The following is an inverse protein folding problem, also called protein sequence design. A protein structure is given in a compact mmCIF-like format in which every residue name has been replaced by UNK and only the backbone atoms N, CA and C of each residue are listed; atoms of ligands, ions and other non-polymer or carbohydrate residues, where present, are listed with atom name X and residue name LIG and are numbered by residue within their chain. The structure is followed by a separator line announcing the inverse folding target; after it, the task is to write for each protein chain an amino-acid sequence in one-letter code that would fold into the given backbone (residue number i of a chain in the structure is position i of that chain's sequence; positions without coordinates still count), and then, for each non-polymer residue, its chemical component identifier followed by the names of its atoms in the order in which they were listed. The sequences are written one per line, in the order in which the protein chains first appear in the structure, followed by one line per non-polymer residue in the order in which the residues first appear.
data_IF_190272692310
#
_entry.id   IF_190272692310
#
_cell.length_a   1.000
_cell.length_b   1.000
_cell.length_c   1.000
_cell.angle_alpha   90.00
_cell.angle_beta   90.00
_cell.angle_gamma   90.00
#
_symmetry.space_group_name_H-M   'P 1'
#
loop_
_entity.id
_entity.type
_entity.pdbx_description
1 polymer ?
#
# COMPACT_ATOMS: atom_id res chain seq x y z
N UNK A 1 -54.26 68.08 -1.96
CA UNK A 1 -53.16 67.02 -3.13
C UNK A 1 -52.59 66.47 -2.70
N UNK A 2 -52.65 65.27 -2.08
CA UNK A 2 -50.76 64.40 -1.75
C UNK A 2 -50.53 63.81 -2.69
N UNK A 3 -49.15 64.24 -2.98
CA UNK A 3 -48.61 62.76 -3.71
C UNK A 3 -47.94 62.10 -2.73
N UNK A 4 -47.79 60.71 -3.68
CA UNK A 4 -47.50 59.70 -2.80
C UNK A 4 -46.35 58.86 -3.27
N UNK A 5 -45.42 59.05 -3.14
CA UNK A 5 -43.97 58.68 -3.50
C UNK A 5 -43.90 57.10 -3.06
N UNK A 6 -43.73 56.16 -4.05
CA UNK A 6 -43.69 54.92 -4.15
C UNK A 6 -41.83 54.96 -4.27
N UNK A 7 -41.33 54.41 -3.00
CA UNK A 7 -40.06 54.08 -2.65
C UNK A 7 -39.93 52.69 -3.31
N UNK A 8 -38.74 52.43 -4.26
CA UNK A 8 -38.84 50.80 -4.49
C UNK A 8 -37.68 50.47 -4.21
N UNK A 9 -37.90 49.00 -3.63
CA UNK A 9 -36.43 48.89 -2.36
C UNK A 9 -36.18 47.67 -3.57
N UNK A 10 -35.08 47.81 -4.27
CA UNK A 10 -34.37 46.77 -5.19
C UNK A 10 -33.51 45.76 -3.78
N UNK A 11 -34.13 44.73 -3.74
CA UNK A 11 -33.72 43.42 -2.81
C UNK A 11 -32.48 42.92 -3.67
N UNK A 12 -31.52 43.05 -4.05
CA UNK A 12 -30.07 42.75 -4.67
C UNK A 12 -30.02 41.35 -3.90
N UNK A 13 -30.06 39.87 -4.36
CA UNK A 13 -30.02 38.83 -4.20
C UNK A 13 -28.41 38.25 -4.54
N UNK A 14 -28.09 38.64 -3.52
CA UNK A 14 -26.45 37.59 -3.42
C UNK A 14 -26.73 36.59 -3.66
N UNK A 15 -26.87 35.69 -4.96
CA UNK A 15 -26.76 33.93 -4.93
C UNK A 15 -24.64 33.72 -4.88
N UNK A 16 -25.09 33.50 -3.18
CA UNK A 16 -23.50 32.63 -2.90
C UNK A 16 -23.66 31.32 -3.71
N UNK A 17 -22.40 31.44 -5.09
CA UNK A 17 -22.41 30.68 -5.08
C UNK A 17 -21.15 29.40 -4.44
N UNK A 18 -22.36 27.85 -4.11
CA UNK A 18 -21.71 27.47 -2.98
C UNK A 18 -20.55 26.52 -4.05
N UNK A 19 -19.39 27.01 -3.86
CA UNK A 19 -18.21 26.43 -4.28
C UNK A 19 -18.84 24.83 -3.82
N UNK A 20 -18.99 23.81 -4.46
CA UNK A 20 -18.92 22.36 -4.28
C UNK A 20 -17.39 21.71 -4.07
N UNK A 21 -17.55 21.57 -3.20
CA UNK A 21 -16.31 21.34 -2.35
C UNK A 21 -15.47 20.26 -2.99
N UNK A 22 -14.29 20.20 -3.36
CA UNK A 22 -13.52 19.30 -3.94
C UNK A 22 -14.00 18.23 -2.95
N UNK A 23 -14.51 16.78 -3.33
CA UNK A 23 -14.91 15.68 -2.24
C UNK A 23 -13.74 14.94 -1.78
N UNK A 24 -13.73 15.79 -0.45
CA UNK A 24 -12.63 14.91 0.64
C UNK A 24 -12.47 13.17 -0.21
N UNK A 25 -11.29 12.75 0.71
CA UNK A 25 -11.09 11.30 0.92
C UNK A 25 -11.88 11.02 1.41
N UNK A 26 -13.05 10.52 1.92
CA UNK A 26 -13.91 9.52 2.43
C UNK A 26 -12.71 8.79 4.09
N UNK A 27 -13.10 9.66 5.08
CA UNK A 27 -12.69 9.68 6.28
C UNK A 27 -12.44 7.60 6.64
N UNK A 28 -11.79 7.35 7.03
CA UNK A 28 -11.74 5.81 7.03
C UNK A 28 -10.39 5.77 8.23
N UNK A 29 -10.95 4.63 9.06
CA UNK A 29 -9.83 3.93 10.42
C UNK A 29 -9.95 2.53 9.88
N UNK A 30 -8.75 1.77 9.32
CA UNK A 30 -8.62 0.55 9.23
C UNK A 30 -7.53 -0.02 10.06
N UNK A 31 -8.12 -1.10 11.17
CA UNK A 31 -7.21 -1.82 11.96
C UNK A 31 -7.11 -3.41 11.06
N UNK A 32 -6.17 -4.20 11.65
CA UNK A 32 -5.57 -5.14 10.98
C UNK A 32 -3.85 -5.63 11.28
N UNK A 33 -3.88 -6.52 10.13
CA UNK A 33 -2.38 -6.95 10.10
C UNK A 33 -2.31 -7.04 8.22
N UNK A 34 -0.48 -6.80 8.08
CA UNK A 34 -0.27 -7.44 7.20
C UNK A 34 1.03 -8.10 7.30
N UNK A 35 0.92 -8.44 5.65
CA UNK A 35 2.23 -9.53 5.21
C UNK A 35 2.64 -8.42 4.10
N UNK A 36 4.27 -8.66 3.87
CA UNK A 36 5.23 -8.21 2.80
C UNK A 36 5.84 -9.02 2.41
N UNK A 37 5.91 -9.57 0.78
CA UNK A 37 6.77 -9.59 0.66
C UNK A 37 7.18 -9.28 -0.98
N UNK A 38 8.96 -8.84 -1.08
CA UNK A 38 9.55 -8.18 -1.81
C UNK A 38 10.74 -8.96 -2.44
N UNK A 39 11.12 -8.44 -3.67
CA UNK A 39 12.64 -9.18 -4.28
C UNK A 39 14.12 -8.68 -3.62
N UNK A 40 13.40 -7.71 -2.61
CA UNK A 40 15.23 -7.38 -2.19
C UNK A 40 15.29 -8.35 -1.49
N UNK A 41 16.79 -8.62 -1.01
CA UNK A 41 17.54 -9.34 0.30
C UNK A 41 16.93 -8.27 1.18
N UNK A 42 16.81 -9.19 2.84
CA UNK A 42 16.79 -8.23 3.92
C UNK A 42 18.13 -8.20 4.75
N UNK A 43 18.07 -6.47 5.97
CA UNK A 43 16.75 -5.66 5.54
C UNK A 43 16.21 -5.05 4.25
N UNK A 44 15.05 -4.53 4.10
CA UNK A 44 14.37 -3.75 3.01
C UNK A 44 14.92 -1.88 2.85
N UNK A 45 16.07 -2.38 1.47
CA UNK A 45 16.74 -0.54 1.89
C UNK A 45 15.44 0.48 2.02
N UNK A 46 14.58 0.24 1.18
CA UNK A 46 13.12 0.92 1.10
C UNK A 46 12.52 1.60 2.31
N UNK A 47 12.91 0.69 3.42
CA UNK A 47 12.13 1.07 4.81
C UNK A 47 13.14 1.76 5.32
N UNK A 48 14.20 2.27 4.72
CA UNK A 48 15.12 2.92 5.39
C UNK A 48 15.63 4.19 4.47
N UNK A 49 14.63 4.51 3.91
CA UNK A 49 14.64 5.56 3.05
C UNK A 49 15.99 5.46 1.98
N UNK A 50 16.17 4.08 1.36
CA UNK A 50 17.32 3.81 0.67
C UNK A 50 16.80 3.30 -0.81
N UNK A 51 17.58 3.34 -2.09
CA UNK A 51 16.79 2.77 -3.30
C UNK A 51 16.95 1.06 -3.01
N UNK A 52 16.41 0.24 -3.72
CA UNK A 52 15.81 -1.13 -4.04
C UNK A 52 16.94 -1.57 -4.37
N UNK A 53 17.72 -2.71 -3.98
CA UNK A 53 18.79 -3.52 -4.65
C UNK A 53 18.32 -4.20 -6.01
N UNK A 54 17.43 -4.03 -5.96
CA UNK A 54 17.42 -4.32 -7.63
C UNK A 54 17.07 -3.61 -8.65
N UNK A 55 18.07 -3.50 -9.85
CA UNK A 55 17.63 -2.33 -11.06
C UNK A 55 16.62 -2.27 -11.54
N UNK A 56 15.24 -3.59 -11.41
CA UNK A 56 14.23 -2.93 -12.07
C UNK A 56 13.38 -2.50 -11.19
N UNK A 57 13.46 -1.57 -10.25
CA UNK A 57 12.81 -1.67 -9.00
C UNK A 57 12.21 -2.83 -8.23
N UNK A 58 11.44 -2.35 -7.31
CA UNK A 58 10.89 -3.14 -6.36
C UNK A 58 9.70 -4.43 -6.88
N UNK A 59 9.78 -5.95 -7.80
CA UNK A 59 8.49 -6.75 -7.31
C UNK A 59 8.08 -7.32 -6.05
N UNK A 60 7.12 -7.03 -5.68
CA UNK A 60 6.17 -7.09 -4.58
C UNK A 60 5.36 -7.50 -4.55
N UNK A 61 4.66 -8.33 -3.13
CA UNK A 61 3.32 -8.14 -2.62
C UNK A 61 3.02 -7.56 -1.24
N UNK A 62 1.87 -7.32 -0.97
CA UNK A 62 1.61 -6.06 0.33
C UNK A 62 -0.21 -7.13 0.23
N UNK A 63 -0.40 -8.15 1.33
CA UNK A 63 -1.43 -8.98 2.05
C UNK A 63 -1.54 -8.07 2.88
N UNK A 64 -3.09 -7.47 3.11
CA UNK A 64 -3.83 -7.39 4.15
C UNK A 64 -5.21 -8.00 4.73
N UNK A 65 -5.35 -8.00 5.84
CA UNK A 65 -6.37 -8.12 6.35
C UNK A 65 -6.75 -7.05 7.34
N UNK A 66 -8.28 -7.15 7.31
CA UNK A 66 -9.10 -6.02 8.28
C UNK A 66 -9.45 -6.84 9.52
N UNK A 67 -9.07 -6.41 10.56
CA UNK A 67 -9.71 -7.32 12.11
C UNK A 67 -11.01 -6.30 12.15
N UNK A 68 -10.87 -5.13 12.26
CA UNK A 68 -11.57 -3.65 12.23
C UNK A 68 -11.60 -3.01 11.82
N UNK A 69 -12.76 -2.31 11.07
CA UNK A 69 -12.75 -1.04 10.90
C UNK A 69 -13.96 -0.31 9.51
N UNK A 70 -13.72 0.80 8.93
CA UNK A 70 -14.78 1.44 8.34
C UNK A 70 -13.94 2.32 7.29
N UNK A 71 -14.07 2.46 6.19
CA UNK A 71 -14.38 3.77 4.89
C UNK A 71 -15.89 3.97 4.75
N UNK A 72 -15.67 5.54 5.18
CA UNK A 72 -17.12 6.56 5.44
C UNK A 72 -17.98 5.51 5.75
N UNK A 73 -19.03 5.46 5.80
CA UNK A 73 -20.12 4.37 5.81
C UNK A 73 -20.12 2.89 6.44
N UNK A 74 -19.16 2.49 5.30
CA UNK A 74 -19.03 1.13 5.07
C UNK A 74 -17.82 0.31 6.13
N UNK A 75 -18.45 -0.57 6.63
CA UNK A 75 -17.90 -1.15 7.42
C UNK A 75 -16.89 -2.47 6.55
N UNK A 76 -15.79 -2.68 6.76
CA UNK A 76 -14.44 -3.37 6.35
C UNK A 76 -13.72 -4.44 6.52
N UNK A 77 -14.58 -4.74 8.10
CA UNK A 77 -14.20 -6.12 8.85
C UNK A 77 -14.29 -7.49 8.36
N UNK A 78 -13.37 -8.13 8.41
CA UNK A 78 -12.83 -9.44 7.81
C UNK A 78 -12.44 -9.18 6.11
N UNK A 79 -12.67 -7.90 5.23
CA UNK A 79 -12.15 -8.01 4.21
C UNK A 79 -10.62 -7.94 4.13
N UNK A 80 -10.28 -9.14 3.03
CA UNK A 80 -8.83 -8.98 2.57
C UNK A 80 -8.67 -8.44 0.75
N UNK A 81 -7.06 -8.04 1.11
CA UNK A 81 -6.90 -7.52 -0.18
C UNK A 81 -5.42 -7.61 -0.47
N UNK A 82 -4.70 -8.09 -1.94
CA UNK A 82 -3.61 -8.02 -1.95
C UNK A 82 -3.06 -7.25 -3.13
N UNK A 83 -2.50 -6.43 -2.95
CA UNK A 83 -1.21 -5.29 -4.16
C UNK A 83 -0.31 -6.04 -4.55
N UNK A 84 -0.11 -6.47 -5.75
CA UNK A 84 1.16 -7.06 -6.24
C UNK A 84 1.58 -5.71 -7.17
N UNK A 85 3.11 -5.59 -7.10
CA UNK A 85 3.39 -4.51 -8.27
C UNK A 85 4.48 -5.29 -8.86
N UNK A 86 4.79 -4.85 -9.88
CA UNK A 86 5.88 -5.27 -10.40
C UNK A 86 6.52 -3.99 -11.10
N UNK A 87 8.60 -4.27 -10.56
CA UNK A 87 9.13 -2.81 -11.03
C UNK A 87 8.76 -1.52 -10.26
N UNK A 88 8.44 -1.74 -8.92
CA UNK A 88 7.94 -0.50 -7.93
C UNK A 88 9.07 0.25 -7.85
N UNK A 89 8.57 1.59 -8.14
CA UNK A 89 10.16 2.64 -7.87
C UNK A 89 10.93 3.14 -8.78
N UNK A 90 11.00 2.36 -10.10
CA UNK A 90 11.51 2.88 -11.25
C UNK A 90 10.27 3.54 -12.13
N UNK A 91 11.67 4.71 -13.08
CA UNK A 91 10.15 4.63 -14.12
C UNK A 91 10.82 3.89 -15.59
N UNK A 92 9.96 2.90 -15.49
CA UNK A 92 10.15 1.72 -16.88
C UNK A 92 8.49 1.64 -17.37
N UNK A 93 8.28 1.72 -18.86
CA UNK A 93 7.05 1.70 -19.45
C UNK A 93 6.71 0.35 -18.85
N UNK A 94 7.30 -0.53 -18.60
CA UNK A 94 6.61 -2.37 -18.08
C UNK A 94 6.61 -2.06 -16.81
N UNK A 95 6.51 -1.13 -15.57
CA UNK A 95 5.74 -1.06 -14.32
C UNK A 95 4.50 -1.57 -14.18
N UNK A 96 3.82 -2.21 -13.50
CA UNK A 96 2.29 -2.27 -13.14
C UNK A 96 2.11 -2.32 -11.46
N UNK A 97 1.00 -2.11 -10.99
CA UNK A 97 0.31 -2.73 -10.11
C UNK A 97 -1.19 -3.23 -10.21
N UNK A 98 -1.56 -4.63 -9.71
CA UNK A 98 -3.04 -4.79 -9.41
C UNK A 98 -3.40 -5.06 -8.19
N UNK A 99 -4.53 -4.79 -8.01
CA UNK A 99 -5.47 -5.11 -6.63
C UNK A 99 -6.42 -6.33 -6.90
N UNK A 100 -5.93 -7.46 -5.67
CA UNK A 100 -7.13 -8.57 -5.54
C UNK A 100 -7.64 -8.27 -4.41
N UNK A 101 -9.18 -8.10 -4.45
CA UNK A 101 -10.05 -8.27 -3.51
C UNK A 101 -10.46 -9.35 -3.07
N UNK A 102 -10.74 -10.34 -1.91
CA UNK A 102 -11.49 -11.17 -1.65
C UNK A 102 -12.85 -11.09 -2.26
N UNK A 103 -13.41 -12.11 -2.94
CA UNK A 103 -14.63 -12.49 -3.26
C UNK A 103 -15.91 -12.44 -2.56
N UNK A 104 -15.75 -12.68 -1.35
CA UNK A 104 -16.23 -12.51 0.14
C UNK A 104 -16.64 -11.03 -0.07
N UNK A 105 -15.81 -10.13 -0.57
CA UNK A 105 -16.33 -8.23 -0.02
C UNK A 105 -17.85 -8.34 -0.53
N UNK A 106 -18.56 -7.63 -0.08
CA UNK A 106 -19.80 -6.99 -0.66
C UNK A 106 -19.59 -6.18 -1.87
N UNK A 107 -19.85 -5.58 -2.56
CA UNK A 107 -20.20 -4.10 -4.14
C UNK A 107 -19.98 -2.91 -3.16
N UNK A 108 -20.70 -2.80 -1.99
CA UNK A 108 -20.26 -1.49 -1.32
C UNK A 108 -19.00 -1.07 -0.87
N UNK A 109 -18.32 -2.96 -0.23
CA UNK A 109 -16.87 -2.68 0.49
C UNK A 109 -15.56 -2.41 -0.77
N UNK A 110 -15.95 -2.86 -1.59
CA UNK A 110 -15.40 -3.18 -3.18
C UNK A 110 -15.43 -1.48 -3.50
N UNK A 111 -16.40 -1.05 -3.71
CA UNK A 111 -16.62 0.45 -4.10
C UNK A 111 -15.53 1.40 -2.68
N UNK A 112 -15.62 0.76 -1.67
CA UNK A 112 -15.19 1.87 -0.60
C UNK A 112 -13.97 1.48 -0.81
N UNK A 113 -13.23 0.52 -0.98
CA UNK A 113 -11.92 -0.02 -1.26
C UNK A 113 -11.46 1.13 -2.48
N UNK A 114 -12.23 0.69 -3.61
CA UNK A 114 -11.52 1.15 -4.49
C UNK A 114 -11.68 3.25 -4.52
N UNK A 115 -12.51 3.51 -3.86
CA UNK A 115 -12.30 5.24 -3.80
C UNK A 115 -11.60 5.43 -2.92
N UNK A 116 -11.44 4.56 -2.03
CA UNK A 116 -10.13 4.96 -1.03
C UNK A 116 -9.15 4.84 -1.59
N UNK A 117 -8.45 3.56 -2.72
CA UNK A 117 -7.17 3.88 -2.92
C UNK A 117 -7.41 4.45 -4.52
N UNK A 118 -8.63 5.19 -4.69
CA UNK A 118 -8.59 6.43 -5.42
C UNK A 118 -8.47 6.19 -6.92
N UNK A 119 -8.73 4.69 -7.81
CA UNK A 119 -8.94 3.97 -8.57
C UNK A 119 -7.47 4.28 -9.72
N UNK A 120 -6.97 5.28 -9.31
CA UNK A 120 -5.28 5.58 -9.67
C UNK A 120 -4.52 5.36 -8.25
N UNK A 121 -4.54 4.60 -7.55
CA UNK A 121 -3.66 5.00 -6.18
C UNK A 121 -3.70 6.29 -5.60
N UNK A 122 -4.73 7.17 -5.68
CA UNK A 122 -4.86 8.25 -5.40
C UNK A 122 -4.76 8.91 -4.00
N UNK A 123 -5.15 8.28 -2.92
CA UNK A 123 -4.98 7.88 -1.98
C UNK A 123 -3.53 7.89 -0.74
N UNK A 124 -2.97 7.24 -2.34
CA UNK A 124 -1.36 7.53 -1.65
C UNK A 124 -0.78 8.81 -1.87
N UNK A 125 -1.01 9.71 -2.55
CA UNK A 125 -0.69 10.28 -2.98
C UNK A 125 -0.38 10.83 -4.70
N UNK A 126 -0.22 12.12 -5.17
CA UNK A 126 -0.04 11.94 -6.56
C UNK A 126 1.20 11.30 -6.89
N UNK A 127 2.45 11.31 -6.44
CA UNK A 127 3.77 10.65 -6.37
C UNK A 127 3.33 8.79 -6.83
N UNK A 128 2.26 8.67 -6.20
CA UNK A 128 2.16 7.09 -6.07
C UNK A 128 1.94 6.45 -7.26
N UNK A 129 0.78 7.38 -8.23
CA UNK A 129 0.99 6.73 -9.89
C UNK A 129 1.89 7.03 -10.76
N UNK A 130 2.75 7.95 -10.11
CA UNK A 130 3.96 7.53 -11.29
C UNK A 130 4.95 6.79 -11.12
N UNK A 131 4.85 6.38 -9.82
CA UNK A 131 6.02 5.40 -9.58
C UNK A 131 5.47 3.84 -9.34
N UNK A 132 4.13 3.53 -9.11
CA UNK A 132 3.14 2.17 -9.41
C UNK A 132 3.40 1.67 -11.34
N UNK A 133 3.74 2.41 -11.88
CA UNK A 133 3.46 2.54 -13.34
C UNK A 133 1.97 2.13 -13.89
N UNK A 134 1.35 1.24 -15.03
CA UNK A 134 0.04 0.67 -15.18
C UNK A 134 -0.83 0.93 -14.20
N UNK A 135 -1.91 1.26 -13.77
CA UNK A 135 -2.84 0.14 -12.84
C UNK A 135 -3.54 -0.63 -13.55
N UNK A 136 -3.50 -2.06 -13.65
CA UNK A 136 -4.19 -3.42 -14.11
C UNK A 136 -5.15 -3.59 -13.17
N UNK A 137 -5.93 -2.52 -12.70
CA UNK A 137 -7.76 -2.53 -12.06
C UNK A 137 -7.49 -3.43 -10.58
N UNK A 138 -8.72 -3.54 -10.18
CA UNK A 138 -8.95 -4.09 -8.84
C UNK A 138 -9.69 -5.43 -9.35
N UNK A 139 -9.24 -7.06 -9.17
CA UNK A 139 -9.66 -8.03 -9.36
C UNK A 139 -10.64 -8.48 -8.43
N UNK A 140 -11.69 -9.56 -8.10
CA UNK A 140 -12.22 -10.36 -6.97
C UNK A 140 -11.45 -11.67 -7.31
N UNK A 141 -10.85 -12.09 -6.55
CA UNK A 141 -10.73 -13.55 -6.09
C UNK A 141 -10.73 -14.40 -4.83
N UNK A 142 -11.09 -15.57 -4.64
CA UNK A 142 -10.89 -16.46 -3.82
C UNK A 142 -10.17 -16.20 -2.97
N UNK A 143 -9.80 -15.81 -1.94
CA UNK A 143 -8.76 -15.79 -0.98
C UNK A 143 -8.49 -16.04 0.64
N UNK A 144 -7.78 -16.45 1.31
CA UNK A 144 -7.53 -16.89 2.38
C UNK A 144 -6.42 -16.14 3.01
N UNK A 145 -6.48 -16.13 4.08
CA UNK A 145 -5.39 -14.81 5.50
C UNK A 145 -5.85 -15.49 6.48
N UNK A 146 -4.27 -15.90 7.07
CA UNK A 146 -4.41 -16.60 8.48
C UNK A 146 -3.36 -16.10 9.30
N UNK A 147 -3.22 -15.80 10.78
CA UNK A 147 -2.17 -16.15 11.77
C UNK A 147 -2.58 -16.88 12.52
N UNK A 148 -1.08 -17.13 12.65
CA UNK A 148 -0.69 -18.49 13.80
C UNK A 148 -1.39 -17.71 15.24
N UNK A 149 -1.74 -18.40 15.75
CA UNK A 149 -2.09 -18.47 17.40
C UNK A 149 -1.27 -16.94 18.03
N UNK A 150 0.45 -17.60 18.49
CA UNK A 150 1.21 -16.65 18.69
C UNK A 150 1.97 -15.96 17.82
N UNK A 151 1.06 -15.10 16.61
CA UNK A 151 1.33 -14.18 15.82
C UNK A 151 2.73 -14.12 15.27
N UNK A 152 3.12 -15.15 15.28
CA UNK A 152 4.53 -15.54 13.80
C UNK A 152 4.71 -16.16 13.57
N UNK A 153 3.57 -16.23 12.75
CA UNK A 153 3.31 -17.13 11.18
C UNK A 153 1.65 -16.34 10.72
N UNK A 154 2.17 -15.77 9.48
CA UNK A 154 0.92 -15.41 8.33
C UNK A 154 0.93 -15.71 7.09
N UNK A 155 -0.02 -16.22 6.77
CA UNK A 155 -0.38 -16.45 5.33
C UNK A 155 -1.37 -15.90 4.54
N UNK A 156 -0.95 -15.88 3.04
CA UNK A 156 -1.90 -14.95 2.11
C UNK A 156 -1.97 -15.89 1.20
N UNK A 157 -3.22 -16.51 0.64
CA UNK A 157 -3.26 -17.22 -0.50
C UNK A 157 -4.23 -16.60 -1.67
N UNK A 158 -4.02 -16.64 -2.84
CA UNK A 158 -4.95 -16.52 -3.47
C UNK A 158 -4.78 -17.32 -5.09
N UNK A 159 -6.00 -18.34 -4.85
CA UNK A 159 -6.29 -20.10 -5.44
C UNK A 159 -5.31 -19.62 -7.19
N UNK A 160 -4.53 -20.33 -7.40
CA UNK A 160 -4.03 -20.55 -8.61
C UNK A 160 -2.99 -18.94 -8.72
N UNK A 161 -3.50 -17.78 -7.93
CA UNK A 161 -2.46 -16.85 -8.28
C UNK A 161 -1.09 -16.36 -7.21
N UNK A 162 -1.36 -16.83 -5.99
CA UNK A 162 -0.30 -16.62 -4.75
C UNK A 162 0.01 -17.11 -3.69
N UNK A 163 0.53 -17.31 -3.51
CA UNK A 163 1.19 -18.52 -2.29
C UNK A 163 2.04 -17.25 -1.46
N UNK A 164 2.03 -16.73 -0.23
CA UNK A 164 2.56 -15.85 0.86
C UNK A 164 2.56 -16.45 2.04
N UNK A 165 3.60 -17.19 2.30
CA UNK A 165 3.94 -17.16 3.39
C UNK A 165 5.11 -17.18 4.19
N UNK A 166 4.95 -16.89 5.56
CA UNK A 166 5.92 -15.94 6.43
C UNK A 166 6.38 -16.29 7.73
N UNK A 167 7.10 -16.60 8.16
CA UNK A 167 7.37 -16.61 9.96
C UNK A 167 8.62 -15.79 10.40
N UNK A 168 8.16 -14.92 11.39
CA UNK A 168 8.74 -14.18 12.50
C UNK A 168 10.32 -14.93 12.49
N UNK A 169 11.71 -13.88 12.06
CA UNK A 169 12.51 -14.66 11.70
C UNK A 169 13.10 -14.02 13.77
N UNK A 170 13.81 -15.32 14.36
CA UNK A 170 14.76 -15.35 15.05
C UNK A 170 16.32 -15.62 15.16
N UNK A 171 17.09 -14.52 15.47
CA UNK A 171 18.37 -15.11 15.31
C UNK A 171 18.84 -16.45 16.38
N UNK A 172 19.62 -16.75 15.92
CA UNK A 172 20.61 -18.22 16.62
C UNK A 172 20.75 -17.33 18.35
N UNK A 173 19.93 -18.19 19.44
CA UNK A 173 20.25 -17.75 20.54
C UNK A 173 19.44 -16.96 21.28
N UNK A 174 18.37 -16.50 20.17
CA UNK A 174 17.30 -15.33 20.73
C UNK A 174 15.92 -16.21 21.09
N UNK A 175 15.34 -15.55 21.72
CA UNK A 175 13.83 -15.80 21.55
C UNK A 175 12.96 -14.76 20.98
N UNK A 176 12.93 -14.03 21.38
CA UNK A 176 12.54 -13.17 20.59
C UNK A 176 12.57 -12.63 18.81
N UNK A 177 11.50 -12.42 18.32
CA UNK A 177 11.89 -11.50 17.02
C UNK A 177 12.70 -10.48 16.22
N UNK A 178 12.90 -10.49 15.40
CA UNK A 178 13.73 -9.41 14.81
C UNK A 178 12.86 -8.22 14.55
N UNK A 179 12.96 -6.96 15.29
CA UNK A 179 11.91 -5.97 14.92
C UNK A 179 12.74 -5.08 14.53
N UNK A 180 12.05 -4.00 13.35
CA UNK A 180 12.59 -2.35 13.22
C UNK A 180 11.08 -1.56 13.45
N UNK A 181 12.04 -0.35 14.12
CA UNK A 181 11.02 0.48 14.48
C UNK A 181 11.54 1.54 13.92
N UNK A 182 10.80 2.73 13.72
CA UNK A 182 11.22 4.04 13.36
C UNK A 182 11.20 4.25 11.72
N UNK A 183 10.12 3.17 11.14
CA UNK A 183 10.51 3.09 9.67
C UNK A 183 9.72 3.59 8.88
N UNK A 184 9.97 3.97 7.83
CA UNK A 184 8.41 5.51 6.93
C UNK A 184 7.67 4.16 6.41
N UNK A 185 6.25 4.27 7.21
CA UNK A 185 5.59 3.59 6.58
C UNK A 185 3.78 3.95 7.00
N UNK A 186 2.85 4.36 6.06
CA UNK A 186 1.48 4.85 6.51
C UNK A 186 0.79 3.60 7.44
N UNK A 187 1.00 2.40 7.18
CA UNK A 187 0.44 1.66 8.17
C UNK A 187 0.92 1.34 9.45
N UNK A 188 2.22 2.06 9.66
CA UNK A 188 2.74 1.80 11.04
C UNK A 188 4.41 2.43 10.97
N UNK A 189 4.69 2.54 12.24
CA UNK A 189 5.86 2.91 11.78
C UNK A 189 7.13 1.40 12.10
N UNK A 190 6.50 0.15 12.86
CA UNK A 190 7.16 -0.91 13.12
C UNK A 190 6.20 -2.02 12.46
N UNK A 191 7.66 -2.69 12.33
CA UNK A 191 7.35 -4.30 11.55
C UNK A 191 8.39 -5.40 12.31
N UNK A 192 7.59 -6.81 12.03
CA UNK A 192 8.58 -7.87 12.51
C UNK A 192 9.48 -8.57 11.07
N UNK A 193 10.57 -8.35 11.31
CA UNK A 193 11.18 -9.67 10.05
C UNK A 193 10.78 -10.84 9.82
N UNK A 194 10.60 -11.27 8.90
CA UNK A 194 10.30 -12.61 8.75
C UNK A 194 10.98 -13.46 7.59
N UNK A 195 11.45 -14.38 7.53
CA UNK A 195 11.54 -15.84 6.89
C UNK A 195 10.57 -15.76 5.80
N UNK A 196 10.71 -16.10 4.53
CA UNK A 196 10.09 -15.78 3.59
C UNK A 196 9.84 -17.08 3.02
N UNK A 197 8.25 -17.79 3.58
CA UNK A 197 8.86 -19.74 3.30
C UNK A 197 8.08 -20.03 1.83
N UNK A 198 7.43 -19.13 1.45
CA UNK A 198 6.89 -19.07 -0.09
C UNK A 198 6.75 -17.70 -0.20
N UNK A 199 7.01 -17.48 -1.08
CA UNK A 199 6.56 -16.18 -2.26
C UNK A 199 6.63 -16.62 -3.78
N UNK A 200 5.21 -16.92 -4.08
CA UNK A 200 5.14 -17.59 -5.26
C UNK A 200 3.82 -16.69 -5.86
N UNK A 201 4.16 -16.14 -7.08
CA UNK A 201 2.89 -15.48 -7.94
C UNK A 201 3.03 -15.52 -9.01
N UNK A 202 2.09 -15.56 -9.78
CA UNK A 202 1.47 -16.32 -11.42
C UNK A 202 0.10 -15.90 -11.78
N UNK A 203 -0.13 -14.98 -12.55
CA UNK A 203 -1.01 -14.47 -12.88
C UNK A 203 -1.13 -14.29 -14.83
N UNK A 204 -1.75 -15.69 -15.08
CA UNK A 204 -2.22 -16.21 -16.68
C UNK A 204 -2.29 -14.98 -17.44
N UNK A 205 -3.33 -13.93 -16.99
CA UNK A 205 -4.19 -13.04 -17.09
C UNK A 205 -2.91 -11.85 -17.75
N UNK A 206 -1.94 -11.28 -16.85
CA UNK A 206 -1.09 -10.68 -16.71
C UNK A 206 0.47 -10.57 -17.65
N UNK A 207 0.12 -12.10 -17.70
CA UNK A 207 1.26 -13.04 -18.23
C UNK A 207 2.71 -12.83 -17.72
N UNK A 208 2.51 -12.77 -16.41
CA UNK A 208 3.93 -12.75 -15.50
C UNK A 208 3.78 -14.02 -14.17
N UNK A 209 4.64 -13.89 -13.91
CA UNK A 209 5.18 -15.15 -12.81
C UNK A 209 6.57 -14.82 -11.77
N UNK A 210 6.40 -15.10 -10.92
CA UNK A 210 7.74 -15.20 -9.58
C UNK A 210 7.65 -15.85 -8.63
N UNK A 211 8.94 -16.62 -8.66
CA UNK A 211 9.38 -17.30 -6.73
C UNK A 211 10.51 -16.17 -6.69
N UNK A 212 9.98 -15.88 -5.20
CA UNK A 212 10.61 -14.64 -4.50
C UNK A 212 11.00 -15.67 -3.09
N UNK A 213 10.48 -16.63 -3.05
CA UNK A 213 10.81 -17.28 -1.80
C UNK A 213 12.58 -17.33 -0.92
N UNK A 214 12.55 -17.18 0.26
CA UNK A 214 13.65 -16.99 0.89
C UNK A 214 13.94 -15.99 0.59
N UNK A 215 13.36 -14.15 -0.13
CA UNK A 215 13.37 -13.08 -0.11
C UNK A 215 12.99 -12.18 1.10
N UNK A 216 13.37 -11.11 0.75
CA UNK A 216 12.69 -10.00 2.19
C UNK A 216 11.38 -10.26 2.33
N UNK A 217 11.13 -10.04 3.54
CA UNK A 217 9.45 -10.34 3.78
C UNK A 217 10.00 -10.16 5.69
N UNK A 218 8.33 -8.86 5.47
CA UNK A 218 7.84 -8.77 7.33
C UNK A 218 6.30 -8.50 7.20
N UNK A 219 6.05 -8.59 8.34
CA UNK A 219 4.64 -8.53 8.87
C UNK A 219 4.58 -7.69 9.89
N UNK A 220 3.44 -6.95 10.09
CA UNK A 220 2.53 -6.32 10.81
C UNK A 220 1.47 -6.01 11.09
N UNK A 221 0.84 -5.94 12.73
CA UNK A 221 -0.22 -5.30 12.96
C UNK A 221 -0.04 -3.42 12.52
N UNK A 222 -1.63 -3.37 12.32
CA UNK A 222 -1.64 -1.74 12.09
C UNK A 222 -2.67 -1.07 12.23
N UNK A 223 -2.66 0.23 12.17
CA UNK A 223 -3.87 1.17 12.12
C UNK A 223 -3.70 1.92 10.77
N UNK A 224 -4.37 2.53 9.95
CA UNK A 224 -4.69 3.26 8.91
C UNK A 224 -5.72 4.32 9.53
N UNK A 225 -4.95 5.56 8.68
CA UNK A 225 -5.62 6.94 9.02
C UNK A 225 -5.76 7.35 8.01
N UNK A 226 -6.41 8.65 7.65
CA UNK A 226 -6.17 9.76 6.38
C UNK A 226 -4.68 10.42 7.22
N UNK A 227 -4.80 10.78 8.40
CA UNK A 227 -3.79 12.04 8.89
C UNK A 227 -2.44 11.12 8.90
N UNK A 228 -2.24 9.49 8.62
CA UNK A 228 -1.23 8.57 8.99
C UNK A 228 -0.43 8.65 7.51
N UNK A 229 -1.72 8.71 6.09
CA UNK A 229 -1.07 8.99 5.03
C UNK A 229 -0.47 9.74 4.84
N UNK A 230 -1.54 11.15 5.27
CA UNK A 230 -1.23 12.66 4.90
C UNK A 230 0.66 13.19 5.53
N UNK A 231 0.66 12.44 6.23
CA UNK A 231 2.15 13.02 7.01
C UNK A 231 3.12 12.01 6.17
N UNK A 232 3.19 11.83 5.01
CA UNK A 232 4.22 11.15 4.12
C UNK A 232 4.56 9.84 4.70
N UNK A 233 4.02 9.42 5.23
CA UNK A 233 4.29 8.08 6.01
C UNK A 233 3.67 7.16 4.81
N UNK A 234 3.66 7.37 3.30
CA UNK A 234 3.78 7.04 2.39
C UNK A 234 3.35 5.35 2.41
N UNK A 235 2.52 4.38 2.47
CA UNK A 235 2.06 3.34 2.80
C UNK A 235 3.10 1.88 2.15
N UNK A 236 3.96 2.11 1.20
CA UNK A 236 4.72 1.54 -0.03
C UNK A 236 5.95 1.92 0.58
N UNK A 237 6.55 1.50 1.53
CA UNK A 237 8.13 2.21 1.51
C UNK A 237 9.10 2.26 0.48
N UNK A 238 8.93 1.80 -0.25
CA UNK A 238 9.85 1.85 -1.71
C UNK A 238 9.72 3.29 -2.45
N UNK A 239 8.31 4.08 -2.08
CA UNK A 239 8.14 5.27 -2.84
C UNK A 239 9.10 6.72 -2.25
N UNK A 240 8.95 6.43 -0.93
CA UNK A 240 9.92 7.68 -0.43
C UNK A 240 11.30 7.59 -0.46
N UNK A 241 11.70 6.52 -1.03
CA UNK A 241 13.13 6.10 -1.45
C UNK A 241 13.70 7.01 -2.61
N UNK A 242 12.45 6.56 -3.19
CA UNK A 242 13.05 6.83 -5.01
C UNK A 242 12.26 8.61 -5.36
N UNK A 243 11.20 9.29 -4.39
CA UNK A 243 11.02 10.35 -4.37
C UNK A 243 11.81 11.47 -4.43
N UNK A 244 12.72 11.18 -3.24
CA UNK A 244 13.70 12.79 -2.87
C UNK A 244 15.14 12.21 -3.21
N UNK A 245 15.47 11.01 -3.32
CA UNK A 245 17.06 10.60 -3.51
C UNK A 245 17.47 10.35 -5.33
N UNK A 246 16.27 10.64 -6.04
CA UNK A 246 16.93 10.27 -7.33
C UNK A 246 17.81 10.88 -8.32
N UNK A 247 18.00 11.99 -7.69
CA UNK A 247 19.03 12.87 -8.17
C UNK A 247 20.28 13.11 -7.78
N UNK A 248 20.90 12.43 -6.22
CA UNK A 248 21.62 12.64 -4.90
C UNK A 248 22.78 11.82 -4.53
N UNK A 249 22.40 10.08 -4.93
CA UNK A 249 23.20 9.24 -4.05
C UNK A 249 23.89 8.37 -5.50
N UNK A 250 24.48 7.95 -5.25
CA UNK A 250 24.97 6.86 -6.02
C UNK A 250 25.26 5.60 -4.79
N UNK A 251 24.02 5.42 -4.28
CA UNK A 251 24.29 4.08 -3.27
C UNK A 251 24.38 3.22 -3.99
N UNK A 252 23.98 2.84 -5.25
CA UNK A 252 24.29 1.77 -6.42
C UNK A 252 26.13 1.43 -6.86
N UNK A 253 26.22 3.05 -7.21
CA UNK A 253 27.97 2.80 -7.66
C UNK A 253 28.84 2.43 -6.47
N UNK A 254 28.13 2.61 -5.22
CA UNK A 254 28.99 1.89 -4.19
C UNK A 254 29.39 0.29 -4.32
N UNK A 255 28.08 0.01 -3.98
CA UNK A 255 28.19 -1.54 -4.24
C UNK A 255 28.12 -2.24 -5.21
N UNK A 256 28.36 -2.05 -6.94
CA UNK A 256 28.91 -2.38 -7.74
C UNK A 256 30.43 -2.07 -8.14
N UNK A 257 30.93 -1.48 -7.25
CA UNK A 257 32.68 -1.34 -7.13
C UNK A 257 33.16 -2.41 -6.06
N UNK A 258 32.46 -2.82 -4.98
CA UNK A 258 32.95 -3.86 -3.88
C UNK A 258 32.81 -5.04 -5.00
N UNK A 259 32.11 -5.98 -5.91
CA UNK A 259 31.91 -6.88 -6.25
C UNK A 259 33.13 -6.78 -7.65
N UNK A 260 33.81 -5.92 -7.86
CA UNK A 260 35.07 -6.04 -8.87
C UNK A 260 36.15 -5.23 -8.38
N UNK A 261 36.71 -5.89 -7.21
CA UNK A 261 38.05 -6.80 -6.11
C UNK A 261 38.10 -7.84 -6.02
#
# INVERSE_FOLDING_TARGET
MKKLMAVLVLVGGCAAETKTAKGDAPAFELRGSRIIGCCCGAPCPCRLNKKPMQCHGCDHTDAVHIDKGHIGPVRMDGVNWVVVGRGFGEKTDANWVVVYLDEKATPEQEKALADMLGGDLKAWGPKAKHLAGEFKGLKRAPMTYSVSADKMSYEAHIAGILDLQVKAHINPGHTAPVVSTGIMDAFGDRFVHADCLAHKYKDAQLKYEWDLTGRQSNFAEFVLTPERVAKGAIGWGCWTAHSEYNDKEPYQEQLVGQEKK
#
